data_IF_254865047847
#
_entry.id   IF_254865047847
#
_cell.length_a   1.000
_cell.length_b   1.000
_cell.length_c   1.000
_cell.angle_alpha   90.00
_cell.angle_beta   90.00
_cell.angle_gamma   90.00
#
_symmetry.space_group_name_H-M   'P 1'
#
loop_
_entity.id
_entity.type
_entity.pdbx_description
1 polymer ?
#
# COMPACT_ATOMS: atom_id res chain seq x y z
N UNK A 1 7.44 -16.10 -9.70
CA UNK A 1 5.92 -14.98 -9.27
C UNK A 1 5.50 -15.04 -8.10
N UNK A 2 4.93 -14.15 -7.70
CA UNK A 2 3.82 -14.60 -6.62
C UNK A 2 2.43 -15.43 -7.28
N UNK A 3 1.92 -16.39 -6.47
CA UNK A 3 1.01 -16.85 -6.16
C UNK A 3 -0.37 -15.59 -6.14
N UNK A 4 0.13 -14.31 -5.34
CA UNK A 4 -1.12 -14.35 -4.40
C UNK A 4 -1.25 -12.77 -5.32
N UNK A 5 -0.45 -12.10 -5.85
CA UNK A 5 -0.38 -10.85 -6.28
C UNK A 5 -0.43 -10.67 -7.93
N UNK A 6 -1.05 -10.12 -8.65
CA UNK A 6 -1.05 -9.66 -10.00
C UNK A 6 0.30 -9.04 -10.67
N UNK A 7 0.50 -8.11 -9.72
CA UNK A 7 1.34 -7.12 -9.70
C UNK A 7 2.68 -7.04 -8.85
N UNK A 8 3.69 -6.69 -9.80
CA UNK A 8 5.20 -6.38 -8.65
C UNK A 8 5.99 -5.43 -8.99
N UNK A 9 5.98 -4.39 -7.75
CA UNK A 9 7.27 -3.20 -8.02
C UNK A 9 7.69 -3.46 -6.91
N UNK A 10 9.29 -3.19 -7.84
CA UNK A 10 10.37 -3.69 -7.10
C UNK A 10 11.33 -2.24 -7.00
N UNK A 11 11.78 -1.67 -6.31
CA UNK A 11 12.21 -0.29 -5.79
C UNK A 11 13.45 -0.18 -6.96
N UNK A 12 13.98 -1.57 -7.13
CA UNK A 12 15.38 -1.61 -8.44
C UNK A 12 15.53 -1.30 -9.80
N UNK A 13 13.55 -2.08 -9.81
CA UNK A 13 12.68 -1.54 -11.42
C UNK A 13 12.50 -0.12 -11.68
N UNK A 14 11.98 0.07 -10.19
CA UNK A 14 11.10 1.24 -10.85
C UNK A 14 12.44 3.03 -10.29
N UNK A 15 13.64 2.34 -9.60
CA UNK A 15 14.51 3.59 -9.27
C UNK A 15 13.98 4.72 -8.65
N UNK A 16 13.11 4.26 -7.71
CA UNK A 16 12.54 5.04 -6.29
C UNK A 16 12.23 3.73 -5.00
N UNK A 17 12.30 4.23 -4.09
CA UNK A 17 12.12 3.18 -2.88
C UNK A 17 11.19 4.23 -2.21
N UNK A 18 10.67 3.48 -1.12
CA UNK A 18 9.19 3.87 0.01
C UNK A 18 10.72 4.82 1.20
N UNK A 19 10.18 5.73 1.74
CA UNK A 19 8.71 6.25 1.89
C UNK A 19 8.87 7.64 0.85
N UNK A 20 9.94 7.58 -0.45
CA UNK A 20 9.21 8.91 -1.43
C UNK A 20 8.53 8.63 -1.91
N UNK A 21 7.54 9.61 -1.82
CA UNK A 21 6.05 9.64 -2.34
C UNK A 21 6.23 9.30 -3.63
N UNK A 22 7.00 9.10 -4.74
CA UNK A 22 6.96 8.96 -5.82
C UNK A 22 7.04 7.86 -5.93
N UNK A 23 7.57 7.25 -4.97
CA UNK A 23 7.06 5.56 -5.55
C UNK A 23 5.62 4.83 -6.09
N UNK A 24 5.06 5.61 -4.71
CA UNK A 24 3.22 5.30 -4.56
C UNK A 24 2.70 5.99 -5.53
N UNK A 25 3.26 7.01 -6.31
CA UNK A 25 2.52 7.97 -7.68
C UNK A 25 2.73 6.98 -8.48
N UNK A 26 4.01 6.42 -8.70
CA UNK A 26 4.24 5.55 -9.84
C UNK A 26 3.12 4.61 -10.18
N UNK A 27 3.35 3.79 -8.71
CA UNK A 27 2.29 2.40 -8.67
C UNK A 27 1.09 2.78 -8.72
N UNK A 28 0.42 3.80 -8.20
CA UNK A 28 -0.91 4.63 -8.73
C UNK A 28 -1.29 4.74 -10.18
N UNK A 29 0.05 5.26 -10.87
CA UNK A 29 -0.04 5.81 -12.15
C UNK A 29 -0.11 4.37 -13.40
N UNK A 30 0.45 3.75 -12.79
CA UNK A 30 0.69 2.56 -13.25
C UNK A 30 -0.73 1.71 -13.22
N UNK A 31 -1.26 1.06 -12.07
CA UNK A 31 -2.32 0.64 -11.99
C UNK A 31 -3.83 1.95 -12.38
N UNK A 32 -3.50 2.62 -12.56
CA UNK A 32 -4.55 3.68 -13.29
C UNK A 32 -6.36 3.98 -12.35
N UNK A 33 -5.44 3.51 -11.11
CA UNK A 33 -6.92 3.68 -10.03
C UNK A 33 -6.29 4.85 -9.43
N UNK A 34 -7.74 5.36 -8.58
CA UNK A 34 -8.17 6.31 -7.88
C UNK A 34 -7.26 5.76 -6.01
N UNK A 35 -5.95 6.97 -5.65
CA UNK A 35 -5.51 6.47 -4.82
C UNK A 35 -6.64 6.63 -3.09
N UNK A 36 -7.41 7.01 -3.70
CA UNK A 36 -8.88 7.10 -2.24
C UNK A 36 -9.46 5.27 -2.02
N UNK A 37 -9.57 5.27 -3.55
CA UNK A 37 -9.72 3.56 -3.50
C UNK A 37 -8.64 2.39 -3.22
N UNK A 38 -7.42 2.99 -2.67
CA UNK A 38 -6.79 2.19 -2.37
C UNK A 38 -6.35 2.13 -0.81
N UNK A 39 -5.50 0.77 -0.57
CA UNK A 39 -5.27 0.90 0.77
C UNK A 39 -3.61 -0.23 0.58
N UNK A 40 -2.70 0.78 1.77
CA UNK A 40 -1.41 0.56 1.43
C UNK A 40 -1.46 -0.22 2.45
N UNK A 41 -0.15 -1.30 2.66
CA UNK A 41 -0.36 -2.22 4.33
C UNK A 41 1.28 -2.39 4.28
N UNK A 42 1.74 -1.75 5.20
CA UNK A 42 3.51 -1.97 5.40
C UNK A 42 3.31 -2.03 7.12
N UNK A 43 4.82 -2.75 7.50
CA UNK A 43 5.17 -3.02 8.63
C UNK A 43 6.02 -1.61 9.91
N UNK A 44 6.64 -0.40 8.65
CA UNK A 44 7.08 0.51 8.96
C UNK A 44 6.16 1.86 8.14
N UNK A 45 5.43 2.42 10.07
CA UNK A 45 5.02 3.17 10.13
C UNK A 45 5.20 4.55 8.91
N UNK A 46 6.23 5.07 9.43
CA UNK A 46 6.96 6.31 7.81
C UNK A 46 6.83 5.98 6.56
N UNK A 47 6.59 4.72 5.93
CA UNK A 47 6.10 4.06 5.00
C UNK A 47 4.29 4.70 4.50
N UNK A 48 3.64 4.09 5.87
CA UNK A 48 2.13 3.82 5.55
C UNK A 48 1.79 6.00 5.48
N UNK A 49 2.58 6.25 6.61
CA UNK A 49 2.33 7.70 6.35
C UNK A 49 2.37 8.30 5.18
N UNK A 50 3.66 8.29 4.55
CA UNK A 50 4.04 8.71 3.24
C UNK A 50 2.80 8.28 2.05
N UNK A 51 2.38 7.79 2.41
CA UNK A 51 1.19 6.61 1.56
C UNK A 51 -0.39 7.73 1.35
N UNK A 52 -0.15 7.63 3.28
CA UNK A 52 -1.49 8.82 3.93
C UNK A 52 -1.56 10.02 2.75
N UNK A 53 0.06 10.78 3.09
CA UNK A 53 0.27 11.96 2.07
C UNK A 53 -0.53 12.03 0.75
N UNK A 54 -0.14 11.04 0.29
CA UNK A 54 -0.68 11.54 -1.44
C UNK A 54 -2.14 10.48 -1.65
N UNK A 55 -2.68 10.71 -0.27
CA UNK A 55 -4.33 10.24 -0.49
C UNK A 55 -4.73 8.89 -0.50
N UNK A 56 -3.90 7.67 0.09
CA UNK A 56 -3.95 6.54 -0.09
C UNK A 56 -4.23 6.58 1.21
N UNK A 57 -5.63 5.25 1.77
CA UNK A 57 -6.18 4.89 3.18
C UNK A 57 -4.36 4.16 2.92
N UNK A 58 -3.81 4.18 4.60
CA UNK A 58 -2.13 3.79 5.25
C UNK A 58 -2.92 2.74 6.35
N UNK A 59 -2.38 1.60 6.62
CA UNK A 59 -2.75 0.69 7.99
C UNK A 59 -0.75 0.08 8.07
N UNK A 60 -0.83 0.26 9.43
CA UNK A 60 0.44 -0.26 9.97
C UNK A 60 0.44 -2.07 10.25
N UNK A 61 1.02 -2.79 8.96
CA UNK A 61 1.00 -4.06 9.47
C UNK A 61 1.53 -4.06 11.17
N UNK A 62 0.93 -4.78 11.91
CA UNK A 62 1.57 -5.42 13.37
C UNK A 62 1.48 -6.92 13.45
N UNK A 63 0.13 -7.40 13.51
CA UNK A 63 0.28 -8.28 13.01
C UNK A 63 -1.40 -9.29 11.82
N UNK A 64 -1.46 -10.39 11.91
CA UNK A 64 -2.79 -10.48 11.27
C UNK A 64 -3.86 -10.46 11.68
N UNK A 65 -4.10 -10.94 12.82
CA UNK A 65 -5.45 -10.72 13.67
C UNK A 65 -5.99 -9.20 13.69
N UNK A 66 -4.87 -7.75 13.89
CA UNK A 66 -5.28 -7.17 14.07
C UNK A 66 -5.61 -6.36 12.31
N UNK A 67 -4.99 -6.73 11.09
CA UNK A 67 -4.83 -6.48 10.38
C UNK A 67 -6.18 -6.81 9.45
N UNK A 68 -6.65 -7.96 10.01
CA UNK A 68 -8.06 -8.71 9.72
C UNK A 68 -9.20 -7.51 10.07
N UNK A 69 -9.06 -7.25 11.44
CA UNK A 69 -9.85 -6.36 11.92
C UNK A 69 -10.08 -4.67 11.49
N UNK A 70 -9.29 -4.36 11.32
CA UNK A 70 -8.84 -2.67 10.52
C UNK A 70 -9.22 -2.89 8.99
N UNK A 71 -9.49 -4.17 8.33
CA UNK A 71 -10.11 -4.39 6.93
C UNK A 71 -11.76 -5.06 7.24
N UNK A 72 -11.92 -5.07 8.31
CA UNK A 72 -13.59 -5.43 8.23
C UNK A 72 -14.14 -4.30 8.71
N UNK A 73 -13.20 -3.07 9.86
CA UNK A 73 -13.56 -1.69 10.06
C UNK A 73 -13.82 -1.15 8.64
N UNK A 74 -13.41 -1.73 7.88
CA UNK A 74 -13.61 -0.71 6.68
C UNK A 74 -13.84 -1.12 5.25
N UNK A 75 -15.00 -2.36 6.22
CA UNK A 75 -15.94 -3.47 5.10
C UNK A 75 -14.99 -4.25 3.87
N UNK A 76 -14.11 -4.06 4.29
CA UNK A 76 -13.42 -5.75 3.52
C UNK A 76 -13.25 -7.17 4.57
N UNK A 77 -14.24 -7.94 4.50
CA UNK A 77 -14.02 -9.37 4.43
C UNK A 77 -13.38 -10.51 4.29
N UNK A 78 -12.38 -11.06 4.84
CA UNK A 78 -11.41 -12.04 4.17
C UNK A 78 -11.23 -12.73 5.37
#
# INVERSE_FOLDING_TARGET
>A
MSTYLSWTFCSCMIGKRKPNPGFYLEVIRHLNVDPTSCIFIDDRLRNVEAAIEIGIKGLQFKNANLLRQDLSRMGIEI
#
